data_IF_543412312113
#
_entry.id   IF_543412312113
#
_cell.length_a   1.000
_cell.length_b   1.000
_cell.length_c   1.000
_cell.angle_alpha   90.00
_cell.angle_beta   90.00
_cell.angle_gamma   90.00
#
_symmetry.space_group_name_H-M   'P 1'
#
loop_
_entity.id
_entity.type
_entity.pdbx_description
1 polymer ?
#
# COMPACT_ATOMS: atom_id res chain seq x y z
N UNK A 1 26.22 19.87 -17.66
CA UNK A 1 25.32 18.90 -16.78
C UNK A 1 24.48 18.33 -17.67
N UNK A 2 23.76 17.28 -17.60
CA UNK A 2 22.52 16.62 -17.91
C UNK A 2 21.86 15.99 -17.49
N UNK A 3 20.53 16.02 -17.88
CA UNK A 3 19.63 15.56 -17.12
C UNK A 3 19.58 14.16 -16.22
N UNK A 4 19.41 13.95 -15.21
CA UNK A 4 19.64 12.56 -14.83
C UNK A 4 18.07 12.57 -13.72
N UNK A 5 17.31 10.91 -14.01
CA UNK A 5 16.67 10.66 -13.59
C UNK A 5 16.72 9.50 -12.88
N UNK A 6 17.00 9.02 -11.45
CA UNK A 6 16.77 7.17 -10.98
C UNK A 6 16.03 7.18 -10.06
N UNK A 7 15.75 5.74 -10.35
CA UNK A 7 14.00 5.67 -9.51
C UNK A 7 14.02 4.39 -9.69
N UNK A 8 12.74 3.82 -9.15
CA UNK A 8 11.90 3.11 -9.78
C UNK A 8 11.22 2.83 -11.10
N UNK A 9 10.69 2.14 -11.64
CA UNK A 9 9.99 1.63 -13.13
C UNK A 9 8.37 1.70 -12.78
N UNK A 10 7.88 1.57 -11.50
CA UNK A 10 6.95 1.12 -10.86
C UNK A 10 6.27 2.37 -11.21
N UNK A 11 6.58 3.92 -11.11
CA UNK A 11 5.58 5.13 -11.37
C UNK A 11 5.74 5.06 -12.18
N UNK A 12 6.14 4.61 -13.61
CA UNK A 12 5.62 4.95 -15.06
C UNK A 12 4.83 3.65 -15.44
N UNK A 13 4.72 3.03 -14.71
CA UNK A 13 4.43 1.49 -15.34
C UNK A 13 2.37 1.87 -15.48
N UNK A 14 1.71 1.02 -16.00
CA UNK A 14 0.43 0.74 -16.13
C UNK A 14 -0.44 0.49 -14.88
N UNK A 15 -1.25 1.34 -14.75
CA UNK A 15 -2.57 0.95 -13.67
C UNK A 15 -3.40 0.18 -14.06
N UNK A 16 -3.60 -0.51 -13.79
CA UNK A 16 -5.12 -2.10 -13.56
C UNK A 16 -5.79 -1.89 -12.40
N UNK A 17 -7.22 -1.15 -12.20
CA UNK A 17 -7.41 -0.47 -13.59
C UNK A 17 -7.05 0.87 -14.08
N UNK A 18 -7.05 1.37 -15.34
CA UNK A 18 -6.36 2.51 -15.78
C UNK A 18 -7.02 3.76 -15.17
N UNK A 19 -6.24 4.05 -13.64
CA UNK A 19 -6.40 5.30 -12.87
C UNK A 19 -5.10 5.86 -12.99
N UNK A 20 -5.54 7.49 -13.40
CA UNK A 20 -4.82 8.65 -13.45
C UNK A 20 -5.69 9.58 -11.97
N UNK A 21 -5.17 9.74 -10.69
CA UNK A 21 -5.32 10.25 -9.72
C UNK A 21 -5.05 11.58 -10.35
N UNK A 22 -6.31 12.87 -10.17
CA UNK A 22 -5.72 14.16 -10.49
C UNK A 22 -5.32 15.01 -9.00
N UNK A 23 -4.17 15.53 -9.58
CA UNK A 23 -3.54 16.65 -8.65
C UNK A 23 -4.40 17.22 -7.62
N UNK A 24 -4.67 17.22 -6.37
CA UNK A 24 -5.47 17.80 -4.81
C UNK A 24 -6.24 16.86 -5.09
N UNK A 25 -6.18 15.71 -4.99
CA UNK A 25 -7.26 14.66 -5.07
C UNK A 25 -6.89 14.68 -3.12
N UNK A 26 -8.47 14.67 -2.44
CA UNK A 26 -8.33 14.83 -1.25
C UNK A 26 -8.15 13.27 -0.88
N UNK A 27 -7.00 12.83 0.01
CA UNK A 27 -6.77 11.30 0.84
C UNK A 27 -6.37 11.72 1.91
N UNK A 28 -7.16 10.54 2.68
CA UNK A 28 -6.84 11.12 4.07
C UNK A 28 -5.47 9.27 5.04
N UNK A 29 -5.72 8.58 3.49
CA UNK A 29 -5.05 7.62 4.02
C UNK A 29 -4.70 6.67 2.92
N UNK A 30 -3.34 5.66 2.65
CA UNK A 30 -3.33 5.09 1.91
C UNK A 30 -2.32 3.49 2.15
N UNK A 31 -2.25 2.82 0.93
CA UNK A 31 -1.92 1.15 1.44
C UNK A 31 -1.09 0.94 0.33
N UNK A 32 0.28 0.45 0.22
CA UNK A 32 0.75 -0.13 -0.81
C UNK A 32 0.71 -1.61 0.28
N UNK A 33 0.68 -2.67 -0.88
CA UNK A 33 1.15 -3.84 -0.88
C UNK A 33 2.16 -4.25 -2.14
N UNK A 34 3.80 -4.55 -1.80
CA UNK A 34 4.38 -5.20 -2.29
C UNK A 34 4.76 -6.85 -2.16
N UNK A 35 6.39 -6.94 -2.83
CA UNK A 35 6.46 -7.99 -2.49
C UNK A 35 8.42 -7.95 -2.46
N UNK A 36 9.20 -9.48 -2.25
CA UNK A 36 10.18 -9.41 -1.79
C UNK A 36 10.54 -8.90 -0.52
N UNK A 37 12.09 -8.54 -0.30
CA UNK A 37 12.86 -8.36 0.90
C UNK A 37 12.90 -6.52 1.52
N UNK A 38 13.17 -6.65 2.79
CA UNK A 38 14.17 -4.75 3.32
C UNK A 38 15.02 -4.85 2.50
N UNK A 39 15.96 -3.51 1.89
CA UNK A 39 17.02 -3.61 1.09
C UNK A 39 17.08 -3.75 -0.08
N UNK A 40 15.50 -4.48 -0.96
CA UNK A 40 15.29 -5.14 -2.01
C UNK A 40 14.49 -4.55 -2.82
N UNK A 41 13.39 -5.06 -2.31
CA UNK A 41 11.51 -4.21 -3.02
C UNK A 41 11.16 -3.24 -2.23
N UNK A 42 11.15 -3.13 -1.06
CA UNK A 42 10.42 -2.20 -0.11
C UNK A 42 11.13 -0.46 -0.56
N UNK A 43 11.99 -0.86 -1.28
CA UNK A 43 12.15 1.06 -1.98
C UNK A 43 11.09 0.97 -3.30
N UNK A 44 11.12 0.03 -4.06
CA UNK A 44 9.49 -0.72 -5.08
C UNK A 44 8.45 0.19 -4.77
N UNK A 45 7.91 -0.50 -3.75
CA UNK A 45 6.52 -0.37 -2.65
C UNK A 45 6.98 1.03 -2.49
N UNK A 46 8.04 1.84 -1.55
CA UNK A 46 7.92 3.00 -1.48
C UNK A 46 7.74 3.88 -1.96
N UNK A 47 8.36 3.55 -3.61
CA UNK A 47 8.12 4.78 -5.10
C UNK A 47 6.34 4.92 -5.56
N UNK A 48 6.00 3.36 -5.52
CA UNK A 48 4.55 3.18 -5.93
C UNK A 48 3.77 4.49 -4.53
N UNK A 49 3.77 3.51 -3.20
CA UNK A 49 2.62 4.29 -1.94
C UNK A 49 3.23 6.07 -2.29
N UNK A 50 4.27 6.36 -2.45
CA UNK A 50 4.76 8.01 -2.67
C UNK A 50 4.12 8.73 -3.95
N UNK A 51 4.11 7.89 -5.13
CA UNK A 51 3.65 8.10 -6.73
C UNK A 51 2.52 8.53 -6.78
N UNK A 52 1.63 7.92 -5.96
CA UNK A 52 0.08 8.09 -6.02
C UNK A 52 -0.35 8.79 -4.94
N UNK A 53 0.02 9.11 -3.70
CA UNK A 53 -0.15 9.43 -2.72
C UNK A 53 0.33 10.73 -2.80
N UNK A 54 1.43 11.62 -3.22
CA UNK A 54 1.82 12.78 -3.36
C UNK A 54 1.14 14.00 -4.50
N UNK A 55 0.39 12.88 -5.37
CA UNK A 55 -1.39 13.85 -5.87
C UNK A 55 -2.14 14.32 -4.81
N UNK A 56 -1.91 13.80 -3.31
CA UNK A 56 -2.83 14.13 -2.82
C UNK A 56 -3.25 15.99 -2.35
N UNK A 57 -3.99 16.94 -1.80
CA UNK A 57 -4.24 17.71 -1.50
C UNK A 57 -3.48 18.16 -0.46
N UNK A 58 -2.29 19.42 -0.61
CA UNK A 58 -1.02 19.49 0.27
C UNK A 58 -0.27 18.86 -0.54
N UNK A 59 -0.03 17.84 -1.46
CA UNK A 59 0.72 17.09 -1.75
C UNK A 59 1.84 16.79 -0.96
N UNK A 60 3.81 16.69 -0.77
CA UNK A 60 4.47 16.03 0.19
C UNK A 60 4.56 17.32 1.04
N UNK A 61 4.74 16.74 1.88
CA UNK A 61 5.21 17.39 3.45
C UNK A 61 6.02 17.09 4.05
N UNK A 62 6.40 15.60 4.09
CA UNK A 62 7.53 14.81 4.60
C UNK A 62 7.22 14.33 5.76
N UNK A 63 7.96 13.39 6.73
CA UNK A 63 7.83 12.04 7.23
C UNK A 63 7.75 12.73 8.77
N UNK A 64 7.04 12.75 9.33
CA UNK A 64 6.68 12.87 10.31
C UNK A 64 7.32 11.74 11.76
N UNK A 65 7.10 10.04 11.32
CA UNK A 65 7.05 9.20 11.85
C UNK A 65 7.57 7.97 11.18
N UNK A 66 8.07 6.37 11.66
CA UNK A 66 8.14 5.67 10.63
C UNK A 66 8.45 4.51 11.80
N UNK A 67 7.26 3.54 11.93
CA UNK A 67 7.53 2.17 12.82
C UNK A 67 7.56 0.82 11.64
N UNK A 68 8.26 0.37 11.56
CA UNK A 68 8.58 -0.72 11.05
C UNK A 68 7.97 -1.90 12.06
N UNK A 69 7.25 -3.21 11.81
CA UNK A 69 6.52 -4.46 12.46
C UNK A 69 6.75 -5.53 11.20
N UNK A 70 6.65 -6.27 11.64
CA UNK A 70 6.90 -7.53 11.43
C UNK A 70 6.37 -8.46 11.93
N UNK A 71 5.83 -10.16 11.04
CA UNK A 71 4.44 -10.93 11.51
C UNK A 71 3.91 -10.74 12.62
N UNK A 72 3.56 -11.23 13.57
CA UNK A 72 2.02 -11.03 14.64
C UNK A 72 2.28 -9.53 14.88
N UNK A 73 3.21 -9.09 15.51
CA UNK A 73 3.29 -7.37 16.03
C UNK A 73 2.73 -6.55 14.67
N UNK A 74 2.93 -6.82 13.52
CA UNK A 74 2.25 -5.95 12.43
C UNK A 74 0.77 -6.19 12.85
N UNK A 75 0.49 -7.31 12.40
CA UNK A 75 -1.06 -8.23 12.47
C UNK A 75 -2.14 -7.37 13.44
N UNK A 76 -1.21 -7.63 14.58
CA UNK A 76 -1.55 -7.57 15.81
C UNK A 76 -2.08 -5.52 15.87
N UNK A 77 -0.85 -4.55 15.48
CA UNK A 77 -1.09 -3.35 15.57
C UNK A 77 -2.07 -3.19 14.62
N UNK A 78 -2.61 -3.75 13.40
CA UNK A 78 -3.17 -3.26 12.05
C UNK A 78 -4.92 -3.77 12.61
N UNK A 79 -4.60 -4.85 13.53
CA UNK A 79 -6.09 -5.17 14.01
C UNK A 79 -6.71 -4.38 15.08
N UNK A 80 -5.88 -3.26 15.52
CA UNK A 80 -6.25 -2.00 16.52
C UNK A 80 -7.45 -1.13 16.10
N UNK A 81 -8.47 -0.78 16.62
CA UNK A 81 -9.37 -0.44 16.34
C UNK A 81 -9.28 1.26 15.50
N UNK A 82 -8.21 1.86 16.31
CA UNK A 82 -8.13 3.08 15.19
C UNK A 82 -7.36 2.56 13.46
N UNK A 83 -6.98 1.92 13.62
CA UNK A 83 -6.75 0.83 12.21
C UNK A 83 -7.62 0.55 11.27
N UNK A 84 -9.01 0.78 11.56
CA UNK A 84 -9.82 -0.02 10.74
C UNK A 84 -9.80 1.07 9.21
N UNK A 85 -10.10 1.76 8.69
CA UNK A 85 -9.63 2.00 7.58
C UNK A 85 -8.21 1.27 6.98
N UNK A 86 -7.67 1.16 7.46
CA UNK A 86 -5.84 0.65 7.04
C UNK A 86 -6.39 -0.65 6.54
N UNK A 87 -7.26 -1.65 7.47
CA UNK A 87 -7.31 -3.23 7.08
C UNK A 87 -8.57 -2.71 5.74
N UNK A 88 -9.49 -2.10 5.72
CA UNK A 88 -10.43 -1.51 4.48
C UNK A 88 -9.08 -1.44 2.96
N UNK A 89 -8.38 -0.82 3.45
CA UNK A 89 -7.40 -0.41 2.15
C UNK A 89 -6.41 -1.68 2.07
N UNK A 90 -6.22 -2.43 3.08
CA UNK A 90 -5.17 -3.92 2.99
C UNK A 90 -6.07 -4.77 1.91
N UNK A 91 -7.31 -4.89 2.27
CA UNK A 91 -8.26 -5.64 1.60
C UNK A 91 -8.29 -5.24 0.16
N UNK A 92 -8.70 -3.72 -0.18
CA UNK A 92 -8.94 -2.94 -1.50
C UNK A 92 -7.45 -3.36 -2.01
N UNK A 93 -6.21 -3.36 -1.55
CA UNK A 93 -4.94 -3.20 -2.39
C UNK A 93 -4.64 -4.49 -2.88
N UNK A 94 -4.88 -5.61 -1.72
CA UNK A 94 -5.25 -7.25 -1.69
C UNK A 94 -6.10 -7.62 -2.78
N UNK A 95 -7.37 -6.92 -3.26
CA UNK A 95 -7.96 -7.66 -4.21
C UNK A 95 -7.60 -7.18 -5.28
N UNK A 96 -6.66 -6.47 -5.82
CA UNK A 96 -6.00 -5.89 -6.93
C UNK A 96 -5.02 -7.14 -7.28
N UNK A 97 -4.40 -7.88 -6.69
CA UNK A 97 -3.35 -8.80 -6.88
C UNK A 97 -3.63 -10.03 -7.51
N UNK A 98 -3.14 -10.29 -8.63
CA UNK A 98 -2.86 -11.62 -9.96
C UNK A 98 -2.56 -12.89 -9.18
N UNK A 99 -1.71 -12.36 -7.79
CA UNK A 99 -0.38 -13.60 -7.11
C UNK A 99 -0.97 -13.66 -5.61
N UNK A 100 -1.73 -13.57 -5.29
CA UNK A 100 -2.98 -14.05 -4.04
C UNK A 100 -2.26 -15.73 -3.59
N UNK A 101 -1.64 -15.49 -2.23
CA UNK A 101 -1.11 -17.00 -2.23
C UNK A 101 -2.54 -18.07 -1.86
N UNK A 102 -2.48 -19.25 -2.18
CA UNK A 102 -3.66 -20.20 -2.04
C UNK A 102 -3.50 -20.65 -0.35
N UNK A 103 -4.13 -20.66 0.22
CA UNK A 103 -4.77 -21.30 1.40
C UNK A 103 -6.13 -22.16 1.23
N UNK A 104 -5.27 -23.57 1.95
CA UNK A 104 -6.16 -24.58 1.65
C UNK A 104 -6.62 -25.20 0.64
N UNK A 105 -5.38 -25.05 -0.70
CA UNK A 105 -5.89 -25.22 -2.02
C UNK A 105 -6.55 -25.17 -2.58
N UNK A 106 -7.72 -23.63 -2.07
CA UNK A 106 -8.31 -22.96 -3.03
C UNK A 106 -7.67 -21.45 -3.37
N UNK A 107 -7.91 -21.10 -4.51
CA UNK A 107 -6.90 -19.85 -4.99
C UNK A 107 -8.12 -18.50 -4.43
N UNK A 108 -8.74 -18.96 -3.85
CA UNK A 108 -9.92 -16.82 -3.01
C UNK A 108 -10.97 -17.64 -2.38
N UNK A 109 -10.89 -17.41 -1.13
CA UNK A 109 -11.54 -16.94 -0.29
C UNK A 109 -11.82 -15.32 -0.70
N UNK A 110 -13.28 -14.67 -0.24
CA UNK A 110 -13.38 -13.31 -0.64
C UNK A 110 -11.96 -12.71 0.05
N UNK A 111 -11.19 -11.94 -0.39
CA UNK A 111 -9.58 -11.42 0.30
C UNK A 111 -10.44 -10.43 1.81
N UNK A 112 -10.14 -10.75 2.61
CA UNK A 112 -10.08 -10.37 4.09
C UNK A 112 -9.32 -9.91 4.93
N UNK A 113 -9.12 -9.13 5.64
CA UNK A 113 -8.30 -8.94 6.60
C UNK A 113 -7.53 -9.99 7.63
N UNK A 114 -8.61 -10.91 7.85
CA UNK A 114 -8.10 -12.34 8.42
C UNK A 114 -7.71 -13.50 7.64
N UNK A 115 -8.20 -13.48 6.21
CA UNK A 115 -7.52 -14.06 5.65
C UNK A 115 -5.92 -13.65 5.39
N UNK A 116 -5.86 -12.34 4.62
CA UNK A 116 -4.90 -11.59 5.03
C UNK A 116 -3.63 -12.26 6.45
N UNK A 117 -3.79 -12.14 7.40
CA UNK A 117 -3.24 -12.64 8.28
C UNK A 117 -2.95 -13.83 8.77
N UNK A 118 -3.86 -14.83 8.13
CA UNK A 118 -3.85 -16.31 8.09
C UNK A 118 -2.82 -16.74 7.04
N UNK A 119 -3.01 -16.11 5.52
CA UNK A 119 -2.35 -16.09 4.44
C UNK A 119 -0.80 -15.82 4.28
N UNK A 120 -0.32 -14.74 5.14
CA UNK A 120 0.69 -13.71 4.90
C UNK A 120 0.72 -13.34 6.52
N UNK A 121 1.64 -14.53 7.46
CA UNK A 121 1.87 -14.49 8.40
C UNK A 121 3.12 -13.95 8.77
N UNK A 122 4.07 -13.84 7.36
CA UNK A 122 5.87 -13.20 8.13
C UNK A 122 5.73 -11.49 7.21
N UNK A 123 4.50 -10.98 6.75
CA UNK A 123 4.63 -9.87 6.29
C UNK A 123 5.22 -9.07 6.95
N UNK A 124 6.05 -7.92 6.26
CA UNK A 124 6.65 -7.48 7.03
C UNK A 124 5.97 -5.23 6.44
N UNK A 125 5.55 -4.56 7.36
CA UNK A 125 4.99 -3.29 7.41
C UNK A 125 5.68 -1.86 8.04
N UNK A 126 5.52 -1.05 6.92
CA UNK A 126 6.28 -0.34 7.54
C UNK A 126 4.67 1.09 7.61
N UNK A 127 4.70 1.95 8.76
CA UNK A 127 3.25 2.41 8.94
C UNK A 127 4.30 3.65 8.87
N UNK A 128 3.76 4.53 8.20
CA UNK A 128 4.61 5.98 7.73
C UNK A 128 3.34 7.07 8.65
N UNK A 129 3.77 7.87 8.96
CA UNK A 129 3.04 9.34 9.39
C UNK A 129 3.64 10.40 8.68
N UNK A 130 2.51 11.19 7.99
CA UNK A 130 3.07 12.34 7.42
C UNK A 130 2.93 13.65 8.36
N UNK A 131 3.62 14.77 7.96
CA UNK A 131 3.63 16.00 9.13
C UNK A 131 2.27 16.57 8.73
N UNK A 132 1.25 15.98 7.77
CA UNK A 132 0.01 16.86 7.40
C UNK A 132 -1.03 15.78 8.23
N UNK A 133 -0.65 15.05 9.05
CA UNK A 133 -1.09 13.34 9.36
C UNK A 133 -1.79 12.37 8.38
N UNK A 134 -1.49 12.87 7.50
CA UNK A 134 -1.91 11.96 6.19
C UNK A 134 -0.86 10.56 6.59
N UNK A 135 -1.82 9.43 6.45
CA UNK A 135 -0.81 7.78 6.60
C UNK A 135 -0.92 7.28 5.14
N UNK A 136 0.76 6.12 5.11
CA UNK A 136 0.97 5.75 4.52
C UNK A 136 1.03 4.36 5.12
N UNK A 137 0.76 3.10 4.99
CA UNK A 137 0.72 1.69 5.49
C UNK A 137 1.73 1.05 4.01
N UNK A 138 2.85 0.44 4.06
CA UNK A 138 3.54 0.35 2.96
C UNK A 138 3.77 -1.92 3.84
N UNK A 139 3.62 -2.38 2.82
CA UNK A 139 3.47 -4.10 3.19
C UNK A 139 4.18 -4.70 2.15
N UNK A 140 5.31 -5.49 2.51
CA UNK A 140 5.96 -6.49 1.36
C UNK A 140 5.56 -7.93 2.39
N UNK A 141 4.41 -8.43 1.01
CA UNK A 141 4.11 -10.14 1.68
C UNK A 141 3.73 -10.93 0.41
N UNK A 142 4.39 -12.13 0.69
CA UNK A 142 4.36 -12.86 -0.60
C UNK A 142 3.41 -13.47 -1.32
N UNK A 143 3.44 -12.30 -2.24
CA UNK A 143 2.82 -11.88 -3.81
C UNK A 143 3.66 -11.32 -4.92
N UNK A 144 3.49 -11.59 -5.91
CA UNK A 144 4.42 -11.01 -6.94
C UNK A 144 3.54 -9.56 -7.87
N UNK A 145 3.47 -8.87 -7.19
CA UNK A 145 2.99 -7.30 -8.07
C UNK A 145 3.23 -6.31 -6.68
N UNK A 146 2.63 -5.12 -7.51
CA UNK A 146 2.66 -3.96 -6.52
C UNK A 146 1.12 -3.50 -6.72
N UNK A 147 0.16 -3.34 -5.54
CA UNK A 147 -1.47 -3.01 -5.95
C UNK A 147 -0.88 -1.64 -4.87
N UNK A 148 -2.03 -0.44 -4.90
CA UNK A 148 -2.01 0.45 -4.22
C UNK A 148 -3.74 0.67 -3.85
N UNK A 149 -3.80 1.18 -2.81
CA UNK A 149 -5.00 1.71 -2.61
C UNK A 149 -4.97 3.17 -1.41
N UNK A 150 -5.60 4.28 -1.77
CA UNK A 150 -6.15 5.26 -1.21
C UNK A 150 -7.49 5.62 -0.68
N UNK A 151 -7.60 6.14 0.52
CA UNK A 151 -8.96 6.48 1.08
C UNK A 151 -9.08 7.99 0.72
N UNK A 152 -10.37 8.54 0.10
CA UNK A 152 -10.71 9.61 -0.24
C UNK A 152 -11.29 10.26 1.44
N UNK A 153 -10.61 11.57 1.86
CA UNK A 153 -11.44 11.88 2.80
C UNK A 153 -12.72 12.89 2.37
N UNK A 154 -13.46 13.08 1.49
CA UNK A 154 -14.36 13.55 0.86
C UNK A 154 -15.31 12.87 0.85
N UNK A 155 -15.63 11.71 0.47
CA UNK A 155 -16.70 10.44 0.51
C UNK A 155 -16.24 9.83 0.99
N UNK A 156 -15.21 9.05 1.77
CA UNK A 156 -14.85 7.93 2.02
C UNK A 156 -14.78 6.51 1.55
N UNK A 157 -14.53 7.06 -0.28
CA UNK A 157 -14.20 6.17 -1.54
C UNK A 157 -12.91 5.87 -1.59
N UNK A 158 -12.58 4.37 -2.35
CA UNK A 158 -11.24 3.88 -1.77
C UNK A 158 -10.85 3.71 -3.47
N UNK A 159 -9.65 4.19 -4.12
CA UNK A 159 -9.61 4.21 -5.12
C UNK A 159 -8.43 3.11 -5.22
N UNK A 160 -8.05 2.06 -6.00
CA UNK A 160 -6.95 0.99 -6.10
C UNK A 160 -6.53 0.31 -7.09
N UNK A 161 -5.38 0.16 -7.43
CA UNK A 161 -4.87 -0.37 -8.78
C UNK A 161 -3.61 -1.19 -8.18
N UNK A 162 -3.38 -2.15 -9.55
CA UNK A 162 -2.34 -2.98 -9.60
C UNK A 162 -1.48 -1.62 -10.35
N UNK A 163 0.22 -1.85 -10.01
CA UNK A 163 0.94 -1.25 -11.13
C UNK A 163 1.01 -2.15 -12.19
N UNK A 164 1.12 -2.46 -13.51
CA UNK A 164 1.36 -3.42 -13.89
C UNK A 164 2.14 -3.31 -15.02
#
# INVERSE_FOLDING_TARGET
GFAFLAGSSLPVTWRLPAIDMPWGTPLAESVCVGYGGVDSYDFHALEVAQCMSERRAGGEVGIASVQALQGESLWEELAKAERASTRRLVTAALARSHHLPVVDGYPSAPVSFEWARQAMPKTIGYLIEHRDGFRTTMLLAPIRDFNYAGLRSDNGEIISCQMY
#
